data_IF_329175344294
#
_entry.id   IF_329175344294
#
_cell.length_a   1.000
_cell.length_b   1.000
_cell.length_c   1.000
_cell.angle_alpha   90.00
_cell.angle_beta   90.00
_cell.angle_gamma   90.00
#
_symmetry.space_group_name_H-M   'P 1'
#
loop_
_entity.id
_entity.type
_entity.pdbx_description
1 polymer ?
#
# COMPACT_ATOMS: atom_id res chain seq x y z
N UNK A 1 -15.96 -19.25 18.80
CA UNK A 1 -16.66 -17.55 18.09
C UNK A 1 -17.59 -17.44 19.67
N UNK A 2 -18.70 -17.86 19.44
CA UNK A 2 -19.60 -17.21 20.85
C UNK A 2 -18.62 -16.96 22.07
N UNK A 3 -18.10 -18.32 22.34
CA UNK A 3 -16.89 -18.30 24.11
C UNK A 3 -16.46 -17.34 23.93
N UNK A 4 -16.04 -17.05 22.86
CA UNK A 4 -14.58 -15.76 22.26
C UNK A 4 -15.57 -14.28 22.80
N UNK A 5 -16.46 -13.95 22.27
CA UNK A 5 -17.17 -13.04 22.58
C UNK A 5 -17.67 -12.91 24.06
N UNK A 6 -17.99 -13.53 24.46
CA UNK A 6 -18.97 -13.43 25.82
C UNK A 6 -17.26 -13.30 26.71
N UNK A 7 -16.44 -14.09 26.59
CA UNK A 7 -15.22 -13.83 27.75
C UNK A 7 -14.63 -11.94 27.33
N UNK A 8 -15.15 -11.47 26.48
CA UNK A 8 -14.23 -10.29 26.21
C UNK A 8 -15.55 -9.19 26.56
N UNK A 9 -16.43 -9.31 26.14
CA UNK A 9 -17.71 -8.28 26.76
C UNK A 9 -18.26 -8.21 27.80
N UNK A 10 -17.62 -9.31 29.20
CA UNK A 10 -17.56 -9.10 30.32
C UNK A 10 -16.26 -8.45 30.90
N UNK A 11 -15.72 -7.86 29.96
CA UNK A 11 -14.63 -7.00 30.52
C UNK A 11 -14.64 -5.47 29.59
N UNK A 12 -16.19 -5.23 28.77
CA UNK A 12 -16.07 -4.25 27.95
C UNK A 12 -15.33 -4.42 26.79
N UNK A 13 -14.96 -5.20 26.51
CA UNK A 13 -13.75 -5.27 25.16
C UNK A 13 -14.27 -6.25 23.69
N UNK A 14 -14.30 -5.42 23.17
CA UNK A 14 -14.63 -5.59 21.38
C UNK A 14 -13.94 -6.81 21.20
N UNK A 15 -14.42 -7.78 20.39
CA UNK A 15 -13.74 -8.68 19.37
C UNK A 15 -13.81 -9.17 18.39
N UNK A 16 -13.19 -9.03 17.20
CA UNK A 16 -12.59 -9.05 15.79
C UNK A 16 -11.61 -9.97 15.77
N UNK A 17 -12.67 -10.82 14.03
CA UNK A 17 -11.89 -11.29 13.20
C UNK A 17 -11.42 -10.93 11.80
N UNK A 18 -10.43 -11.45 11.64
CA UNK A 18 -9.71 -10.56 10.57
C UNK A 18 -9.20 -11.63 9.70
N UNK A 19 -9.13 -11.88 8.63
CA UNK A 19 -8.90 -12.88 7.46
C UNK A 19 -8.12 -12.43 6.24
N UNK A 20 -7.18 -13.10 5.53
CA UNK A 20 -7.05 -12.31 4.03
C UNK A 20 -6.58 -13.71 3.65
N UNK A 21 -6.75 -13.83 2.15
CA UNK A 21 -6.37 -14.81 1.54
C UNK A 21 -7.32 -14.60 0.27
N UNK A 22 -6.62 -15.42 -0.48
CA UNK A 22 -7.41 -15.53 -2.07
C UNK A 22 -8.43 -16.57 -2.01
N UNK A 23 -8.73 -17.46 -1.19
CA UNK A 23 -9.59 -18.32 -0.79
C UNK A 23 -10.61 -17.55 -0.43
N UNK A 24 -12.02 -18.06 -0.65
CA UNK A 24 -13.30 -17.91 0.50
C UNK A 24 -13.56 -18.96 1.18
N UNK A 25 -12.87 -18.74 2.58
CA UNK A 25 -13.44 -19.51 3.32
C UNK A 25 -14.56 -19.05 4.49
N UNK A 26 -16.11 -19.64 4.12
CA UNK A 26 -16.93 -19.85 3.98
C UNK A 26 -17.19 -19.20 5.84
N UNK A 27 -16.22 -20.30 6.18
CA UNK A 27 -16.20 -20.63 8.16
C UNK A 27 -15.47 -19.32 8.75
N UNK A 28 -14.33 -18.55 7.81
CA UNK A 28 -14.23 -17.28 8.09
C UNK A 28 -16.11 -15.93 8.31
N UNK A 29 -16.42 -15.74 7.20
CA UNK A 29 -17.79 -15.36 7.21
C UNK A 29 -18.12 -15.52 8.65
N UNK A 30 -19.13 -16.96 8.74
CA UNK A 30 -19.52 -17.37 9.79
C UNK A 30 -18.92 -16.96 11.24
N UNK A 31 -17.97 -17.19 11.69
CA UNK A 31 -17.10 -16.52 12.46
C UNK A 31 -17.05 -15.20 12.81
N UNK A 32 -16.86 -14.22 11.60
CA UNK A 32 -17.38 -13.01 12.16
C UNK A 32 -18.63 -12.83 12.48
N UNK A 33 -19.67 -13.08 11.35
CA UNK A 33 -21.01 -12.80 12.11
C UNK A 33 -21.59 -13.25 13.14
N UNK A 34 -20.75 -14.78 14.02
CA UNK A 34 -20.99 -14.81 15.17
C UNK A 34 -20.61 -14.46 16.40
N UNK A 35 -19.79 -13.20 15.97
CA UNK A 35 -18.64 -12.80 16.91
C UNK A 35 -19.00 -11.05 16.76
N UNK A 36 -20.26 -10.86 15.69
CA UNK A 36 -20.71 -9.48 16.09
C UNK A 36 -19.36 -8.45 14.84
N UNK A 37 -18.68 -9.21 14.52
CA UNK A 37 -17.34 -8.55 13.73
C UNK A 37 -18.41 -8.33 12.19
N UNK A 38 -16.89 -7.94 11.71
CA UNK A 38 -17.07 -7.61 10.35
C UNK A 38 -16.65 -8.78 9.36
N UNK A 39 -17.15 -9.15 8.24
CA UNK A 39 -15.95 -10.00 7.48
C UNK A 39 -15.39 -9.06 6.24
N UNK A 40 -14.20 -9.04 5.59
CA UNK A 40 -14.53 -8.03 4.41
C UNK A 40 -13.18 -9.40 3.14
N UNK A 41 -14.57 -9.49 1.85
CA UNK A 41 -14.34 -10.21 0.82
C UNK A 41 -12.86 -9.52 0.38
N UNK A 42 -11.85 -10.12 0.40
CA UNK A 42 -10.69 -9.70 -0.37
C UNK A 42 -10.52 -8.26 -0.98
N UNK A 43 -9.79 -7.51 -0.05
CA UNK A 43 -9.68 -6.07 -0.35
C UNK A 43 -8.47 -5.62 -1.39
N UNK A 44 -8.83 -5.02 -2.02
CA UNK A 44 -7.89 -4.21 -2.98
C UNK A 44 -6.85 -3.16 -1.75
N UNK A 45 -5.51 -2.97 -2.33
CA UNK A 45 -4.50 -2.30 -1.28
C UNK A 45 -5.08 -1.34 -0.78
N UNK A 46 -6.35 0.20 -1.12
CA UNK A 46 -6.92 0.77 -0.67
C UNK A 46 -7.87 0.18 0.38
N UNK A 47 -8.54 -0.81 0.00
CA UNK A 47 -9.54 -1.05 1.13
C UNK A 47 -9.18 -1.74 2.13
N UNK A 48 -7.80 -2.61 2.01
CA UNK A 48 -7.01 -3.21 3.64
C UNK A 48 -6.56 -1.95 4.34
N UNK A 49 -6.47 -0.48 3.94
CA UNK A 49 -5.17 0.44 4.26
C UNK A 49 -6.35 0.63 5.32
N UNK A 50 -7.51 1.00 4.52
CA UNK A 50 -9.26 1.81 5.35
C UNK A 50 -9.32 0.95 6.82
N UNK A 51 -10.00 -0.21 6.30
CA UNK A 51 -9.52 -1.42 7.47
C UNK A 51 -8.90 -1.51 8.51
N UNK A 52 -7.86 -1.49 7.81
CA UNK A 52 -6.72 -1.48 8.96
C UNK A 52 -6.56 -0.33 10.12
N UNK A 53 -6.79 0.84 9.36
CA UNK A 53 -6.84 2.28 10.27
C UNK A 53 -8.31 2.29 10.74
N UNK A 54 -9.15 2.10 10.32
CA UNK A 54 -10.38 1.88 11.08
C UNK A 54 -10.20 0.44 12.39
N UNK A 55 -9.52 -0.15 12.54
CA UNK A 55 -9.00 -1.20 13.47
C UNK A 55 -8.10 -0.67 14.84
N UNK A 56 -7.35 0.12 13.96
CA UNK A 56 -6.15 0.92 14.50
C UNK A 56 -6.80 1.89 15.52
N UNK A 57 -7.57 2.71 15.15
CA UNK A 57 -8.06 3.98 15.75
C UNK A 57 -9.05 3.23 16.70
N UNK A 58 -10.14 2.01 16.47
CA UNK A 58 -10.54 2.00 17.38
C UNK A 58 -9.74 0.73 18.49
N UNK A 59 -8.74 0.14 18.11
CA UNK A 59 -7.99 0.01 19.48
C UNK A 59 -6.95 0.98 20.41
N UNK A 60 -7.33 2.27 19.96
CA UNK A 60 -6.54 3.20 20.37
C UNK A 60 -4.68 3.00 20.53
N UNK A 61 -4.50 1.84 19.65
CA UNK A 61 -3.10 1.78 19.98
C UNK A 61 -2.46 2.05 18.44
N UNK A 62 -1.15 2.68 18.10
CA UNK A 62 -0.78 2.89 16.97
C UNK A 62 0.06 1.63 16.61
N UNK A 63 -1.27 1.13 15.99
CA UNK A 63 -0.68 -0.16 14.81
C UNK A 63 -0.84 0.62 14.07
N UNK A 64 0.66 -0.06 13.34
CA UNK A 64 1.10 0.32 11.12
C UNK A 64 0.85 -0.84 10.74
N UNK A 65 -0.24 -0.68 9.55
CA UNK A 65 -0.19 -1.66 8.47
C UNK A 65 1.12 -1.54 7.38
N UNK A 66 2.67 -2.23 7.39
CA UNK A 66 3.33 -2.25 6.84
C UNK A 66 2.83 -3.10 5.02
N UNK A 67 2.11 -2.35 4.20
CA UNK A 67 1.79 -3.29 3.04
C UNK A 67 3.13 -2.85 2.39
N UNK A 68 3.38 -3.80 2.21
CA UNK A 68 4.58 -4.37 0.74
C UNK A 68 3.99 -4.02 -0.58
N UNK A 69 4.16 -2.43 -0.30
CA UNK A 69 3.12 -2.06 -1.77
C UNK A 69 3.12 -3.20 -2.68
N UNK A 70 1.59 -3.48 -2.95
CA UNK A 70 1.22 -4.08 -4.62
C UNK A 70 1.72 -2.90 -5.44
N UNK A 71 2.50 -3.41 -6.45
CA UNK A 71 3.44 -2.66 -7.36
C UNK A 71 2.73 -1.26 -8.38
N UNK A 72 1.66 -1.36 -8.14
CA UNK A 72 0.54 -0.49 -8.59
C UNK A 72 0.43 0.87 -7.59
N UNK A 73 0.76 0.97 -6.05
CA UNK A 73 0.75 2.19 -5.36
C UNK A 73 1.88 3.05 -5.03
N UNK A 74 2.57 3.57 -6.62
CA UNK A 74 3.46 4.53 -6.37
C UNK A 74 3.46 5.32 -7.40
N UNK A 75 3.13 6.38 -6.50
CA UNK A 75 2.76 7.89 -7.68
C UNK A 75 4.71 8.39 -8.10
N UNK A 76 3.88 8.34 -9.51
CA UNK A 76 5.65 9.33 -9.99
C UNK A 76 5.88 10.86 -9.58
N UNK A 77 7.01 10.85 -9.01
CA UNK A 77 7.26 12.19 -7.66
C UNK A 77 7.26 13.10 -8.70
N UNK A 78 7.61 13.19 -10.47
CA UNK A 78 7.20 13.90 -11.07
C UNK A 78 5.88 14.88 -11.40
N UNK A 79 5.23 14.15 -11.49
CA UNK A 79 3.58 14.16 -12.09
C UNK A 79 2.82 13.90 -11.08
N UNK A 80 3.44 13.43 -9.90
CA UNK A 80 2.14 13.07 -8.83
C UNK A 80 0.97 12.03 -9.03
N UNK A 81 0.95 11.78 -10.42
CA UNK A 81 0.04 10.54 -10.72
C UNK A 81 0.22 9.27 -10.36
N UNK A 82 -0.32 8.13 -10.39
CA UNK A 82 0.20 6.79 -10.15
C UNK A 82 0.68 6.35 -11.55
N UNK A 83 1.31 5.64 -10.94
CA UNK A 83 2.93 4.68 -12.23
C UNK A 83 2.33 3.76 -12.85
N UNK A 84 0.83 3.20 -12.15
CA UNK A 84 -0.13 2.86 -13.29
C UNK A 84 -0.48 3.03 -14.02
N UNK A 85 -0.79 5.07 -14.57
CA UNK A 85 -1.38 5.49 -15.59
C UNK A 85 -0.30 4.98 -16.56
N UNK A 86 0.50 4.61 -17.02
CA UNK A 86 1.56 4.92 -18.05
C UNK A 86 2.79 4.12 -18.12
N UNK A 87 3.59 3.72 -19.08
CA UNK A 87 4.44 3.17 -18.70
C UNK A 87 5.79 3.58 -17.56
N UNK A 88 6.20 2.63 -16.67
CA UNK A 88 6.83 2.99 -15.45
C UNK A 88 8.74 2.64 -15.66
N UNK A 89 9.43 3.65 -15.77
CA UNK A 89 10.28 3.19 -15.38
C UNK A 89 11.84 3.29 -14.72
N UNK A 90 12.18 2.16 -14.80
CA UNK A 90 12.97 2.42 -13.05
C UNK A 90 14.32 2.59 -13.29
N UNK A 91 14.94 3.30 -12.30
CA UNK A 91 16.09 4.44 -12.52
C UNK A 91 17.07 3.25 -11.26
N UNK A 92 18.46 2.76 -12.55
CA UNK A 92 19.56 2.38 -11.94
C UNK A 92 20.38 3.31 -11.04
N UNK A 93 21.36 3.11 -9.49
CA UNK A 93 21.38 1.94 -9.14
C UNK A 93 20.27 1.74 -7.69
N UNK A 94 19.59 2.84 -7.89
CA UNK A 94 18.08 3.27 -6.79
C UNK A 94 17.38 2.43 -6.99
N UNK A 95 17.10 2.34 -7.93
CA UNK A 95 16.10 1.18 -7.80
C UNK A 95 14.22 2.38 -7.93
N UNK A 96 14.33 3.15 -7.68
CA UNK A 96 13.52 4.34 -7.56
C UNK A 96 12.60 4.32 -9.03
N UNK A 97 11.21 4.71 -9.24
CA UNK A 97 10.18 4.18 -10.44
C UNK A 97 9.68 5.88 -10.95
N UNK A 98 9.48 6.42 -11.91
CA UNK A 98 9.19 7.12 -12.47
C UNK A 98 8.63 6.65 -13.59
N UNK A 99 7.53 7.64 -14.52
CA UNK A 99 6.83 7.50 -15.88
C UNK A 99 8.11 7.78 -17.06
N UNK A 100 8.19 6.89 -17.67
CA UNK A 100 9.23 6.75 -18.82
C UNK A 100 8.88 8.28 -19.78
N UNK A 101 8.01 9.63 -19.72
CA UNK A 101 8.15 9.97 -20.38
C UNK A 101 8.28 11.18 -19.29
N UNK A 102 7.85 11.00 -18.24
CA UNK A 102 8.76 12.40 -17.15
C UNK A 102 10.18 11.91 -16.93
N UNK A 103 10.66 10.79 -17.08
CA UNK A 103 11.98 10.13 -17.05
C UNK A 103 12.76 11.21 -18.35
N UNK A 104 12.10 10.87 -19.31
CA UNK A 104 12.83 11.61 -21.11
C UNK A 104 12.98 13.18 -20.73
N UNK A 105 11.80 13.63 -19.84
CA UNK A 105 11.40 15.39 -19.68
C UNK A 105 12.87 15.23 -18.82
N UNK A 106 13.13 14.39 -17.66
CA UNK A 106 14.08 14.68 -16.76
C UNK A 106 15.60 14.99 -17.64
N UNK A 107 15.64 13.75 -18.30
CA UNK A 107 16.78 13.50 -18.96
C UNK A 107 17.29 14.85 -19.88
N UNK A 108 16.00 15.40 -20.92
CA UNK A 108 16.09 16.68 -21.54
C UNK A 108 16.67 17.74 -21.17
N UNK A 109 15.94 18.16 -19.66
CA UNK A 109 16.48 19.23 -19.03
C UNK A 109 17.67 19.17 -18.28
N UNK A 110 18.44 18.15 -17.85
CA UNK A 110 19.56 17.79 -17.50
C UNK A 110 20.97 18.38 -18.89
N UNK A 111 20.38 18.01 -20.42
CA UNK A 111 21.22 18.06 -20.87
C UNK A 111 21.01 19.49 -21.80
N UNK A 112 19.90 20.37 -21.13
CA UNK A 112 20.03 21.31 -21.67
C UNK A 112 20.72 22.18 -20.57
N UNK A 113 21.20 22.11 -19.82
CA UNK A 113 21.67 22.42 -18.12
C UNK A 113 23.13 21.61 -17.98
N UNK A 114 23.74 21.22 -19.12
CA UNK A 114 24.36 20.58 -18.78
C UNK A 114 25.49 20.02 -17.81
N UNK A 115 23.84 19.22 -17.08
CA UNK A 115 23.95 18.68 -15.96
C UNK A 115 24.05 17.03 -15.74
N UNK A 116 24.57 16.39 -14.93
CA UNK A 116 24.29 14.69 -15.08
C UNK A 116 22.57 14.58 -14.62
N UNK A 117 21.95 13.41 -14.56
CA UNK A 117 20.85 12.87 -14.23
C UNK A 117 20.64 12.48 -13.03
N UNK A 118 19.81 13.22 -12.36
CA UNK A 118 20.04 12.65 -10.92
C UNK A 118 18.28 12.42 -10.64
N UNK A 119 18.62 11.27 -9.70
CA UNK A 119 17.05 10.45 -9.38
C UNK A 119 16.44 11.54 -8.36
N UNK A 120 15.35 12.04 -8.33
CA UNK A 120 14.33 13.56 -7.76
C UNK A 120 14.11 12.76 -6.27
N UNK A 121 14.32 11.08 -6.20
CA UNK A 121 13.97 10.79 -4.84
C UNK A 121 15.24 10.34 -3.76
N UNK A 122 16.18 10.50 -4.52
CA UNK A 122 17.46 9.93 -3.42
C UNK A 122 18.53 10.69 -4.26
N UNK A 123 18.56 11.87 -4.96
CA UNK A 123 19.51 12.72 -5.48
C UNK A 123 21.17 12.00 -6.06
N UNK A 124 20.79 10.77 -6.07
CA UNK A 124 21.95 9.76 -6.36
C UNK A 124 21.93 9.91 -8.16
N UNK A 125 23.00 9.85 -8.52
CA UNK A 125 23.33 10.40 -10.47
C UNK A 125 22.53 8.72 -10.80
N UNK A 126 21.61 8.98 -11.84
CA UNK A 126 21.09 7.92 -13.07
C UNK A 126 21.90 7.33 -13.92
N UNK A 127 22.55 6.11 -13.88
CA UNK A 127 23.10 5.57 -14.89
C UNK A 127 22.43 4.54 -16.14
N UNK A 128 23.06 4.69 -17.18
CA UNK A 128 22.71 4.17 -18.04
C UNK A 128 21.32 3.90 -18.77
N UNK A 129 20.75 4.75 -19.85
CA UNK A 129 19.37 4.61 -20.28
C UNK A 129 20.16 5.04 -21.83
N UNK A 130 20.82 4.09 -22.51
CA UNK A 130 20.34 3.94 -24.37
C UNK A 130 19.50 3.44 -24.49
#
# INVERSE_FOLDING_TARGET
AIHIKECYDKYGLQAFAVGFGAINLHILEQVASKMGGAYHRVLTGNEMKTTFFSISASLSTRAGLALAKPSHECACVICAQDLASGEAAKLQPCGHELHKTCLDSLVSNAHQDGECVRCPSCRREVSGQQ
#
